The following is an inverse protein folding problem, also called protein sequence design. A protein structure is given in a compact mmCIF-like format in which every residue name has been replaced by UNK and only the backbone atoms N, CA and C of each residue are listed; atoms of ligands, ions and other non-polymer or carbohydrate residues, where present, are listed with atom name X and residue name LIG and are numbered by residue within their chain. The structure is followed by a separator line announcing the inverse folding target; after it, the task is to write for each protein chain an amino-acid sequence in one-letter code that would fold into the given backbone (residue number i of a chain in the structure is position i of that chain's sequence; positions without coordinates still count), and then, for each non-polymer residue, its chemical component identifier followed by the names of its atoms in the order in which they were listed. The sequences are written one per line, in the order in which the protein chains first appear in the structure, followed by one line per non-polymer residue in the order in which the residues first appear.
data_IF_886236830057
#
_entry.id   IF_886236830057
#
_cell.length_a   1.000
_cell.length_b   1.000
_cell.length_c   1.000
_cell.angle_alpha   90.00
_cell.angle_beta   90.00
_cell.angle_gamma   90.00
#
_symmetry.space_group_name_H-M   'P 1'
#
loop_
_entity.id
_entity.type
_entity.pdbx_description
1 polymer ?
#
# COMPACT_ATOMS: atom_id res chain seq x y z
N UNK A 1 10.10 69.34 3.31
CA UNK A 1 8.91 68.61 4.40
C UNK A 1 8.22 67.18 4.04
N UNK A 2 8.67 66.86 3.58
CA UNK A 2 7.99 65.66 2.91
C UNK A 2 6.68 65.01 3.93
N UNK A 3 5.22 64.69 3.78
CA UNK A 3 4.41 64.45 3.95
C UNK A 3 4.13 63.23 3.84
N UNK A 4 4.12 62.33 5.04
CA UNK A 4 4.09 61.28 5.68
C UNK A 4 2.56 60.50 5.15
N UNK A 5 2.42 60.81 4.27
CA UNK A 5 0.34 60.34 3.89
C UNK A 5 0.58 58.84 4.45
N UNK A 6 0.00 58.50 5.11
CA UNK A 6 -0.49 56.86 5.57
C UNK A 6 -1.48 56.21 5.41
N UNK A 7 -1.45 55.57 4.29
CA UNK A 7 -2.16 54.87 3.38
C UNK A 7 -2.93 54.41 4.60
N UNK A 8 -4.37 54.31 4.54
CA UNK A 8 -4.96 53.99 5.71
C UNK A 8 -6.35 52.33 5.13
N UNK A 9 -5.45 52.16 3.77
CA UNK A 9 -6.46 51.42 2.81
C UNK A 9 -6.02 49.75 3.44
N UNK A 10 -4.89 49.09 4.11
CA UNK A 10 -4.67 47.97 4.48
C UNK A 10 -5.46 48.22 5.93
N UNK A 11 -6.23 49.21 6.95
CA UNK A 11 -7.09 49.20 7.86
C UNK A 11 -8.40 49.01 7.57
N UNK A 12 -8.77 49.24 6.28
CA UNK A 12 -10.16 49.37 5.71
C UNK A 12 -10.66 47.93 5.01
N UNK A 13 -9.45 47.07 4.58
CA UNK A 13 -9.64 45.73 4.05
C UNK A 13 -9.52 44.75 5.38
N UNK A 14 -8.95 45.07 6.40
CA UNK A 14 -8.84 44.45 7.26
C UNK A 14 -10.53 44.73 8.21
N UNK A 15 -10.93 45.53 8.54
CA UNK A 15 -12.61 46.17 8.93
C UNK A 15 -13.43 45.30 7.94
N UNK A 16 -13.19 44.90 6.25
CA UNK A 16 -14.15 44.42 5.84
C UNK A 16 -14.10 43.23 6.07
N UNK A 17 -13.10 42.70 5.84
CA UNK A 17 -12.73 41.28 6.07
C UNK A 17 -12.99 40.81 7.49
N UNK A 18 -13.27 41.57 8.50
CA UNK A 18 -13.48 41.18 9.66
C UNK A 18 -15.25 41.08 9.68
N UNK A 19 -15.40 42.24 8.95
CA UNK A 19 -17.37 42.46 8.63
C UNK A 19 -17.96 41.00 7.89
N UNK A 20 -17.13 40.38 7.16
CA UNK A 20 -17.65 39.47 6.26
C UNK A 20 -17.28 37.76 7.10
N UNK A 21 -16.47 38.18 7.85
CA UNK A 21 -16.53 37.05 8.94
C UNK A 21 -17.59 36.22 10.01
N UNK A 22 -17.92 37.95 10.36
CA UNK A 22 -18.98 38.20 11.13
C UNK A 22 -20.10 37.46 10.77
N UNK A 23 -20.14 38.33 9.18
CA UNK A 23 -21.70 37.78 8.74
C UNK A 23 -21.41 35.98 8.33
N UNK A 24 -20.37 35.39 7.70
CA UNK A 24 -20.58 34.28 7.82
C UNK A 24 -20.73 33.05 9.40
N UNK A 25 -20.34 33.51 10.10
CA UNK A 25 -20.47 33.35 11.74
C UNK A 25 -22.16 33.32 12.07
N UNK A 26 -22.73 34.64 11.11
CA UNK A 26 -24.10 34.37 11.76
C UNK A 26 -24.84 33.39 11.01
N UNK A 27 -24.37 33.95 9.80
CA UNK A 27 -25.44 32.62 9.32
C UNK A 27 -25.80 31.34 8.95
N UNK A 28 -23.80 30.33 9.78
CA UNK A 28 -23.91 29.32 10.05
C UNK A 28 -24.90 28.80 11.31
N UNK A 29 -24.78 29.81 12.60
CA UNK A 29 -25.73 29.77 13.40
C UNK A 29 -26.87 30.42 12.98
N UNK A 30 -27.29 30.72 12.05
CA UNK A 30 -28.88 30.19 11.35
C UNK A 30 -29.34 29.47 10.82
N UNK A 31 -28.56 29.01 10.44
CA UNK A 31 -28.45 27.76 9.62
C UNK A 31 -28.25 26.18 10.35
N UNK A 32 -27.61 26.58 11.33
CA UNK A 32 -27.51 25.27 12.79
C UNK A 32 -29.01 25.31 13.25
N UNK A 33 -29.58 26.98 13.32
CA UNK A 33 -30.78 26.73 13.90
C UNK A 33 -32.34 26.30 13.44
N UNK A 34 -31.74 26.39 12.26
CA UNK A 34 -32.85 25.79 10.89
C UNK A 34 -32.96 24.44 11.38
N UNK A 35 -31.80 23.87 11.10
CA UNK A 35 -31.66 22.45 11.06
C UNK A 35 -31.93 21.63 12.43
N UNK A 36 -31.63 22.46 13.42
CA UNK A 36 -32.31 21.86 14.53
C UNK A 36 -33.78 22.16 14.58
N UNK A 37 -34.57 23.06 14.15
CA UNK A 37 -35.91 23.34 14.39
C UNK A 37 -37.02 22.54 12.88
N UNK A 38 -36.08 22.24 12.50
CA UNK A 38 -36.52 21.21 11.30
C UNK A 38 -36.58 19.36 11.84
N UNK A 39 -35.37 19.33 12.44
CA UNK A 39 -35.45 18.13 13.42
C UNK A 39 -36.41 17.52 14.45
N UNK A 40 -36.80 19.36 14.87
CA UNK A 40 -37.63 18.78 15.69
C UNK A 40 -39.43 18.64 15.13
N UNK A 41 -39.29 19.71 14.23
CA UNK A 41 -40.74 19.40 13.37
C UNK A 41 -40.67 17.94 12.71
N UNK A 42 -39.61 17.62 12.50
CA UNK A 42 -39.32 15.96 11.55
C UNK A 42 -40.13 14.80 12.60
N UNK A 43 -39.53 14.74 14.07
CA UNK A 43 -39.90 14.45 15.36
C UNK A 43 -40.90 14.42 15.84
N UNK A 44 -41.58 15.63 15.50
CA UNK A 44 -43.04 15.82 15.94
C UNK A 44 -43.98 15.58 15.00
N UNK A 45 -43.66 15.11 13.46
CA UNK A 45 -44.18 14.62 12.43
C UNK A 45 -44.30 13.03 12.70
N UNK A 46 -43.41 12.50 12.95
CA UNK A 46 -42.34 11.45 13.07
C UNK A 46 -43.54 10.82 14.52
N UNK A 47 -43.54 11.26 15.49
CA UNK A 47 -44.87 11.19 17.08
C UNK A 47 -46.04 11.03 16.55
N UNK A 48 -46.67 12.19 15.87
CA UNK A 48 -47.92 12.20 15.41
C UNK A 48 -47.92 11.31 14.01
N UNK A 49 -47.62 10.91 13.18
CA UNK A 49 -47.62 9.50 12.64
C UNK A 49 -47.48 8.02 13.39
N UNK A 50 -47.51 7.99 14.50
CA UNK A 50 -47.85 6.87 15.42
C UNK A 50 -48.45 7.26 16.26
N UNK A 51 -49.59 8.42 16.26
CA UNK A 51 -50.17 8.61 17.32
C UNK A 51 -50.10 9.33 18.62
N UNK A 52 -48.62 9.31 18.82
CA UNK A 52 -48.09 9.86 20.38
C UNK A 52 -48.20 11.06 20.47
N UNK A 53 -49.13 12.55 20.35
CA UNK A 53 -49.23 13.11 20.93
C UNK A 53 -48.55 13.71 21.96
N UNK A 54 -47.98 15.25 22.27
CA UNK A 54 -47.75 15.67 23.75
C UNK A 54 -49.12 15.24 24.79
N UNK A 55 -50.11 15.33 24.68
CA UNK A 55 -51.05 14.69 25.53
C UNK A 55 -51.79 13.67 25.50
N UNK A 56 -51.28 12.57 25.11
CA UNK A 56 -51.18 10.85 25.21
C UNK A 56 -50.51 10.31 26.15
N UNK A 57 -49.38 11.04 26.81
CA UNK A 57 -49.02 10.23 27.59
C UNK A 57 -49.57 9.75 29.38
N UNK A 58 -49.63 8.83 29.37
CA UNK A 58 -50.43 8.48 30.06
C UNK A 58 -50.22 9.50 32.16
N UNK A 59 -51.78 9.68 32.60
CA UNK A 59 -51.91 10.88 33.89
C UNK A 59 -50.90 10.07 34.40
N UNK A 60 -50.31 10.48 34.94
CA UNK A 60 -48.70 10.04 35.60
C UNK A 60 -48.39 10.87 36.75
N UNK A 61 -50.05 11.36 37.88
CA UNK A 61 -49.52 12.29 38.76
C UNK A 61 -48.25 12.07 39.52
N UNK A 62 -47.66 11.20 39.50
CA UNK A 62 -46.93 10.48 40.69
C UNK A 62 -45.35 10.54 40.11
N UNK A 63 -45.25 10.42 38.62
CA UNK A 63 -43.64 10.43 37.42
C UNK A 63 -43.28 9.29 37.88
N UNK A 64 -44.24 7.69 38.08
CA UNK A 64 -44.14 6.70 38.19
C UNK A 64 -44.05 5.91 36.76
N UNK A 65 -44.43 6.48 35.69
CA UNK A 65 -44.15 5.59 34.41
C UNK A 65 -42.48 6.89 33.69
N UNK A 66 -42.85 7.82 34.12
CA UNK A 66 -41.29 8.18 33.72
C UNK A 66 -39.89 7.96 33.78
N UNK A 67 -40.18 7.74 35.42
CA UNK A 67 -39.50 6.98 36.40
C UNK A 67 -38.60 5.64 35.82
N UNK A 68 -40.17 4.83 35.63
CA UNK A 68 -40.06 3.44 34.99
C UNK A 68 -38.84 3.42 33.69
N UNK A 69 -38.94 4.40 32.45
CA UNK A 69 -38.68 4.46 31.34
C UNK A 69 -37.17 5.00 31.72
N UNK A 70 -36.80 6.05 32.62
CA UNK A 70 -35.32 6.25 32.84
C UNK A 70 -34.73 5.34 33.50
N UNK A 71 -35.18 3.74 34.25
CA UNK A 71 -34.48 2.63 34.74
C UNK A 71 -34.50 2.48 33.52
N UNK A 72 -35.30 1.70 32.61
CA UNK A 72 -34.69 1.13 31.14
C UNK A 72 -34.14 1.80 30.87
N UNK A 73 -34.17 2.71 30.39
CA UNK A 73 -32.98 3.45 29.39
C UNK A 73 -31.96 3.72 29.78
N UNK A 74 -31.31 3.61 32.09
CA UNK A 74 -30.34 3.71 32.01
C UNK A 74 -29.46 2.05 32.18
N UNK A 75 -30.98 1.32 32.09
CA UNK A 75 -30.47 -0.25 32.22
C UNK A 75 -29.80 -0.53 30.48
N UNK A 76 -30.71 0.02 29.50
CA UNK A 76 -29.72 -0.30 28.44
C UNK A 76 -29.06 0.62 28.20
N UNK A 77 -28.71 1.58 28.33
CA UNK A 77 -27.32 2.43 28.41
C UNK A 77 -26.09 1.21 28.95
N UNK A 78 -26.65 1.22 30.26
CA UNK A 78 -25.49 0.15 31.27
C UNK A 78 -24.39 -1.11 30.21
N UNK A 79 -26.07 -1.97 29.47
CA UNK A 79 -25.80 -2.58 28.62
C UNK A 79 -25.11 -2.27 27.83
N UNK A 80 -25.33 -1.48 26.75
CA UNK A 80 -24.27 -1.12 25.91
C UNK A 80 -22.80 -0.48 25.87
N UNK A 81 -22.79 0.08 27.15
CA UNK A 81 -21.52 0.53 27.77
C UNK A 81 -20.48 -0.84 27.95
N UNK A 82 -21.61 -1.83 28.38
CA UNK A 82 -20.82 -3.34 28.71
C UNK A 82 -20.36 -3.83 27.17
N UNK A 83 -21.20 -3.48 26.01
CA UNK A 83 -20.72 -4.29 24.95
C UNK A 83 -19.99 -3.60 24.41
N UNK A 84 -19.58 -2.48 24.43
CA UNK A 84 -18.39 -0.76 24.00
C UNK A 84 -17.30 -1.79 23.96
N UNK A 85 -17.22 -1.97 25.84
CA UNK A 85 -15.81 -2.30 26.73
C UNK A 85 -15.87 -3.50 26.32
N UNK A 86 -16.40 -4.49 26.08
CA UNK A 86 -15.68 -5.92 25.63
C UNK A 86 -15.35 -5.71 24.04
N UNK A 87 -16.11 -5.15 22.97
CA UNK A 87 -15.60 -4.65 21.90
C UNK A 87 -14.11 -4.02 21.83
N UNK A 88 -14.04 -3.19 22.68
CA UNK A 88 -12.93 -1.84 22.55
C UNK A 88 -11.77 -3.28 23.15
N UNK A 89 -11.78 -4.59 24.27
CA UNK A 89 -10.78 -5.34 24.30
C UNK A 89 -10.86 -6.56 23.29
N UNK A 90 -11.92 -7.16 23.28
CA UNK A 90 -11.54 -7.64 21.44
C UNK A 90 -10.69 -7.25 20.42
N UNK A 91 -10.87 -5.48 20.25
CA UNK A 91 -10.16 -4.82 19.18
C UNK A 91 -8.50 -5.12 19.26
N UNK A 92 -8.42 -4.71 20.92
CA UNK A 92 -7.28 -4.84 21.23
C UNK A 92 -6.41 -5.72 21.79
N UNK A 93 -7.16 -7.36 21.26
CA UNK A 93 -6.67 -8.37 21.74
C UNK A 93 -6.35 -9.07 20.42
N UNK A 94 -6.91 -8.33 19.01
CA UNK A 94 -6.88 -8.49 17.84
C UNK A 94 -5.66 -8.00 17.69
N UNK A 95 -5.96 -6.70 18.09
CA UNK A 95 -4.44 -6.15 17.53
C UNK A 95 -3.05 -6.21 18.01
N UNK A 96 -3.21 -6.86 19.13
CA UNK A 96 -2.01 -7.85 19.50
C UNK A 96 -1.25 -9.02 18.98
N UNK A 97 -2.34 -9.69 18.46
CA UNK A 97 -2.32 -10.81 17.94
C UNK A 97 -1.81 -10.74 16.40
N UNK A 98 -1.88 -9.70 15.51
CA UNK A 98 -1.75 -8.90 14.67
C UNK A 98 0.01 -8.77 14.54
N UNK A 99 -0.11 -8.02 16.01
CA UNK A 99 1.25 -7.50 15.78
C UNK A 99 2.57 -8.57 15.99
N UNK A 100 1.77 -10.11 16.80
CA UNK A 100 2.65 -11.06 17.53
C UNK A 100 3.07 -11.90 15.66
N UNK A 101 1.67 -12.30 15.20
CA UNK A 101 1.57 -12.58 13.20
C UNK A 101 3.08 -11.78 12.63
N UNK A 102 3.15 -10.43 12.49
CA UNK A 102 4.02 -9.51 11.90
C UNK A 102 5.17 -9.77 12.36
N UNK A 103 5.43 -9.75 13.23
CA UNK A 103 6.85 -10.29 14.27
C UNK A 103 6.98 -11.64 13.46
N UNK A 104 6.34 -12.35 13.77
CA UNK A 104 6.48 -14.03 13.07
C UNK A 104 7.05 -14.02 12.24
N UNK A 105 6.16 -13.31 10.77
CA UNK A 105 6.41 -13.30 9.39
C UNK A 105 7.33 -12.40 9.15
N UNK A 106 7.93 -11.29 9.99
CA UNK A 106 8.82 -10.61 9.16
C UNK A 106 10.24 -10.41 10.72
N UNK A 107 11.29 -11.50 9.89
CA UNK A 107 12.47 -11.91 10.81
C UNK A 107 13.68 -10.80 10.99
N UNK A 108 13.53 -9.75 10.17
CA UNK A 108 13.96 -8.21 10.67
C UNK A 108 13.33 -6.83 11.57
N UNK A 109 12.35 -7.17 11.64
CA UNK A 109 11.87 -6.14 12.79
C UNK A 109 12.83 -5.61 14.29
N UNK A 110 13.76 -6.36 14.47
CA UNK A 110 14.50 -6.13 15.36
C UNK A 110 15.88 -5.48 14.79
N UNK A 111 16.28 -5.71 13.26
CA UNK A 111 16.94 -5.71 12.51
C UNK A 111 17.02 -3.63 12.83
N UNK A 112 18.58 -2.89 13.50
CA UNK A 112 18.10 -1.62 13.49
C UNK A 112 18.29 -0.90 12.03
N UNK A 113 17.77 -0.01 11.33
CA UNK A 113 17.58 0.85 9.93
C UNK A 113 18.84 0.65 9.50
N UNK A 114 19.36 -0.36 8.88
CA UNK A 114 20.51 -0.13 8.89
C UNK A 114 20.95 0.69 7.21
N UNK A 115 22.17 1.17 8.15
CA UNK A 115 22.90 2.78 7.59
C UNK A 115 23.39 2.71 5.97
N UNK A 116 22.44 3.20 5.00
CA UNK A 116 22.53 3.17 3.31
C UNK A 116 23.49 3.32 2.89
N UNK A 117 24.48 2.74 2.47
CA UNK A 117 25.97 3.34 2.23
C UNK A 117 26.30 3.95 0.17
N UNK A 118 26.27 5.06 0.51
CA UNK A 118 26.27 5.64 -1.22
C UNK A 118 28.03 5.77 -1.12
N UNK A 119 28.46 4.70 -1.77
CA UNK A 119 30.02 4.93 -2.35
C UNK A 119 30.28 6.05 -3.37
N UNK A 120 31.43 6.47 -3.38
CA UNK A 120 31.93 7.61 -4.32
C UNK A 120 31.51 6.73 -6.09
N UNK A 121 31.64 7.73 -6.74
CA UNK A 121 31.21 6.98 -8.32
C UNK A 121 32.64 6.48 -8.70
N UNK A 122 33.91 6.70 -8.13
CA UNK A 122 35.00 6.26 -8.29
C UNK A 122 35.58 5.24 -7.57
N UNK A 123 34.76 4.37 -6.16
CA UNK A 123 35.45 3.72 -5.62
C UNK A 123 35.25 2.57 -6.27
N UNK A 124 36.76 1.90 -6.00
CA UNK A 124 36.44 0.27 -6.68
C UNK A 124 35.72 -0.62 -5.78
N UNK A 125 34.79 -1.15 -6.72
CA UNK A 125 33.85 -1.79 -5.92
C UNK A 125 33.91 -3.64 -6.61
N UNK A 126 33.70 -4.37 -5.74
CA UNK A 126 33.52 -6.14 -5.83
C UNK A 126 32.19 -6.30 -6.54
N UNK A 127 32.33 -7.35 -7.39
CA UNK A 127 31.47 -8.02 -8.14
C UNK A 127 30.02 -7.91 -7.02
N UNK A 128 30.03 -8.18 -5.54
CA UNK A 128 29.01 -8.59 -4.58
C UNK A 128 28.62 -6.92 -4.36
N UNK A 129 29.26 -6.22 -4.05
CA UNK A 129 29.27 -4.90 -3.68
C UNK A 129 28.26 -3.84 -4.80
N UNK A 130 29.03 -4.51 -6.16
CA UNK A 130 28.16 -4.00 -7.84
C UNK A 130 26.53 -4.17 -7.88
N UNK A 131 26.65 -5.99 -7.38
CA UNK A 131 24.99 -6.69 -7.29
C UNK A 131 24.44 -5.49 -6.37
N UNK A 132 24.84 -4.82 -5.60
CA UNK A 132 23.55 -4.19 -4.18
C UNK A 132 23.50 -2.45 -4.28
N UNK A 133 23.79 -2.34 -6.01
CA UNK A 133 24.24 -0.64 -6.26
C UNK A 133 22.29 -0.41 -6.28
N UNK A 134 22.43 0.54 -6.13
CA UNK A 134 20.87 0.95 -6.42
C UNK A 134 20.67 1.33 -7.99
N UNK A 135 21.13 1.41 -8.62
CA UNK A 135 21.23 1.50 -10.32
C UNK A 135 20.55 0.12 -10.94
N UNK A 136 21.16 -0.74 -10.43
CA UNK A 136 20.72 -2.20 -10.59
C UNK A 136 19.12 -2.54 -10.14
N UNK A 137 19.09 -1.79 -9.07
CA UNK A 137 17.86 -2.12 -8.25
C UNK A 137 17.90 -2.66 -6.78
N UNK A 138 19.28 -3.02 -6.05
CA UNK A 138 19.73 -3.29 -5.11
C UNK A 138 19.74 -2.40 -4.13
N UNK A 139 20.56 -2.98 -3.12
CA UNK A 139 20.80 -1.31 -1.90
C UNK A 139 22.02 -2.02 -1.36
N UNK A 140 22.98 -1.19 -1.07
CA UNK A 140 24.10 -1.18 -0.14
C UNK A 140 24.18 -1.13 1.28
N UNK A 141 24.81 -1.99 2.04
CA UNK A 141 24.69 -1.30 3.72
C UNK A 141 25.70 -0.83 4.03
N UNK A 142 26.12 -0.36 5.30
CA UNK A 142 27.24 -0.58 6.02
C UNK A 142 27.47 -1.22 7.20
N UNK A 143 28.67 -2.45 6.88
CA UNK A 143 28.93 -3.07 8.18
C UNK A 143 28.32 -4.09 8.45
N UNK A 144 28.11 -5.33 7.46
CA UNK A 144 28.31 -6.61 7.69
C UNK A 144 28.91 -7.99 6.50
N UNK A 145 29.34 -8.84 6.74
CA UNK A 145 29.65 -10.07 5.84
C UNK A 145 28.86 -9.89 4.77
N UNK A 146 27.59 -9.35 4.41
CA UNK A 146 26.91 -9.60 3.25
C UNK A 146 26.67 -7.71 3.02
N UNK A 147 27.54 -7.44 1.26
CA UNK A 147 27.18 -6.23 1.06
C UNK A 147 25.99 -5.36 1.02
N UNK A 148 24.88 -6.27 1.27
CA UNK A 148 23.91 -5.72 0.33
C UNK A 148 22.27 -6.15 0.31
N UNK A 149 21.56 -5.55 -0.41
CA UNK A 149 20.14 -6.58 -0.50
C UNK A 149 21.19 -6.56 -2.47
N UNK A 150 20.98 -7.86 -3.18
CA UNK A 150 21.35 -7.63 -4.16
C UNK A 150 20.41 -7.59 -5.33
N UNK A 151 20.92 -7.03 -6.47
CA UNK A 151 19.64 -6.98 -7.85
C UNK A 151 18.55 -7.84 -7.90
N UNK A 152 17.35 -7.87 -7.90
CA UNK A 152 16.78 -9.05 -8.73
C UNK A 152 16.68 -9.27 -10.32
N UNK A 153 17.38 -7.79 -11.21
CA UNK A 153 17.26 -8.06 -12.08
C UNK A 153 18.59 -8.86 -12.81
N UNK A 154 20.14 -8.69 -12.35
CA UNK A 154 21.51 -8.85 -13.23
C UNK A 154 22.15 -9.67 -11.80
N UNK A 155 22.32 -10.65 -12.13
CA UNK A 155 23.23 -11.96 -11.92
C UNK A 155 24.21 -11.67 -11.62
N UNK A 156 25.34 -12.36 -10.80
CA UNK A 156 26.95 -12.27 -10.37
C UNK A 156 27.52 -12.71 -11.82
N UNK A 157 26.72 -14.11 -12.62
CA UNK A 157 27.28 -14.31 -13.91
C UNK A 157 27.03 -13.48 -14.80
N UNK A 158 26.07 -12.43 -14.80
CA UNK A 158 26.20 -11.59 -16.10
C UNK A 158 27.29 -10.19 -15.69
N UNK A 159 27.50 -9.63 -14.72
CA UNK A 159 28.70 -9.10 -14.73
C UNK A 159 30.04 -9.61 -15.16
N UNK A 160 30.41 -11.17 -14.54
CA UNK A 160 31.39 -11.83 -14.91
C UNK A 160 31.85 -11.98 -16.39
N UNK A 161 30.67 -11.83 -17.22
CA UNK A 161 30.33 -12.73 -18.57
C UNK A 161 30.48 -10.91 -19.39
N UNK A 162 29.89 -10.13 -18.51
CA UNK A 162 30.07 -8.39 -19.38
C UNK A 162 32.21 -7.88 -19.12
N UNK A 163 32.68 -8.58 -18.01
CA UNK A 163 33.96 -8.51 -17.77
C UNK A 163 34.95 -9.23 -18.82
N UNK A 164 34.40 -10.31 -19.28
CA UNK A 164 35.11 -11.38 -20.28
C UNK A 164 34.53 -11.40 -21.54
N UNK A 165 33.94 -10.71 -22.13
CA UNK A 165 33.41 -10.03 -23.04
C UNK A 165 34.24 -8.60 -23.69
N UNK A 166 34.66 -7.74 -22.40
CA UNK A 166 35.43 -6.48 -22.22
C UNK A 166 33.53 -5.25 -22.63
N UNK A 167 32.64 -6.13 -22.44
CA UNK A 167 31.75 -5.18 -22.42
C UNK A 167 31.19 -3.75 -21.38
N UNK A 168 32.24 -4.79 -20.31
CA UNK A 168 32.40 -3.85 -18.77
C UNK A 168 33.77 -3.81 -18.43
N UNK A 169 34.05 -2.43 -18.10
CA UNK A 169 35.59 -1.75 -17.92
C UNK A 169 35.86 -2.67 -16.32
N UNK A 170 37.03 -3.14 -16.26
CA UNK A 170 37.51 -2.85 -14.89
C UNK A 170 38.89 -2.65 -14.78
N UNK A 171 38.96 -2.90 -12.94
CA UNK A 171 40.22 -2.51 -12.87
C UNK A 171 40.86 -3.75 -11.91
N UNK A 172 41.94 -4.02 -12.18
CA UNK A 172 42.67 -4.96 -11.68
C UNK A 172 43.13 -4.42 -9.60
N UNK A 173 43.07 -5.07 -9.28
CA UNK A 173 43.56 -4.55 -7.93
C UNK A 173 44.10 -5.97 -7.12
N UNK A 174 45.04 -5.96 -7.44
CA UNK A 174 45.48 -7.20 -7.25
C UNK A 174 45.44 -8.54 -8.12
N UNK A 175 44.77 -9.24 -7.52
CA UNK A 175 44.52 -10.80 -8.44
C UNK A 175 42.62 -10.36 -8.67
N UNK A 176 41.68 -9.53 -8.36
CA UNK A 176 40.44 -9.35 -8.06
C UNK A 176 40.13 -8.28 -8.94
N UNK A 177 39.38 -8.57 -9.70
CA UNK A 177 38.90 -7.60 -10.76
C UNK A 177 37.67 -6.75 -9.64
N UNK A 178 37.58 -5.47 -10.02
CA UNK A 178 37.03 -4.13 -9.92
C UNK A 178 36.41 -3.23 -10.41
N UNK A 179 35.06 -3.12 -10.33
CA UNK A 179 34.79 -1.98 -11.17
C UNK A 179 34.21 -0.69 -10.63
N UNK A 180 33.95 0.22 -11.33
CA UNK A 180 33.30 1.47 -10.38
C UNK A 180 31.89 2.00 -10.81
N UNK A 181 31.14 2.50 -9.85
CA UNK A 181 29.85 2.93 -10.35
C UNK A 181 29.70 3.37 -11.86
N UNK A 182 30.43 4.89 -11.75
CA UNK A 182 30.69 5.07 -13.11
C UNK A 182 30.55 4.36 -14.36
N UNK A 183 31.51 3.06 -14.32
CA UNK A 183 31.35 2.06 -15.58
C UNK A 183 30.31 1.16 -15.57
N UNK A 184 29.31 0.98 -14.60
CA UNK A 184 28.08 0.30 -14.65
C UNK A 184 27.04 1.43 -15.04
N UNK A 185 26.96 2.72 -14.69
CA UNK A 185 25.91 3.34 -15.22
C UNK A 185 26.30 3.71 -17.02
N UNK A 186 27.27 3.70 -17.42
CA UNK A 186 27.82 3.44 -18.83
C UNK A 186 27.64 2.52 -19.77
N UNK A 187 28.02 1.23 -19.13
CA UNK A 187 27.56 -0.11 -19.70
C UNK A 187 25.62 -0.53 -19.31
N UNK A 188 25.44 0.35 -18.39
CA UNK A 188 23.73 0.12 -18.69
C UNK A 188 23.05 1.10 -19.49
N UNK A 189 23.53 1.89 -19.66
CA UNK A 189 23.21 3.17 -20.95
C UNK A 189 23.29 2.64 -22.34
N UNK A 190 24.56 1.53 -22.04
CA UNK A 190 25.11 0.71 -24.00
C UNK A 190 24.16 -0.26 -23.76
N UNK A 191 23.75 -0.87 -22.94
CA UNK A 191 22.59 -1.85 -22.91
C UNK A 191 21.17 -1.31 -23.25
N UNK A 192 21.30 0.04 -23.01
CA UNK A 192 20.07 0.30 -23.11
C UNK A 192 19.59 0.91 -24.92
N UNK A 193 21.07 1.28 -24.83
CA UNK A 193 20.62 1.82 -26.37
C UNK A 193 20.89 0.78 -27.34
N UNK A 194 21.46 -0.31 -26.79
CA UNK A 194 21.84 -2.02 -28.01
C UNK A 194 20.14 -2.12 -28.16
N UNK A 195 19.41 -1.84 -27.12
CA UNK A 195 17.41 -2.47 -26.92
C UNK A 195 16.80 -1.25 -27.59
N UNK A 196 17.24 -0.06 -27.63
CA UNK A 196 16.25 1.08 -28.38
C UNK A 196 16.79 0.15 -30.07
N UNK A 197 18.08 0.60 -30.34
CA UNK A 197 18.83 0.37 -31.38
C UNK A 197 19.09 -1.15 -31.73
N UNK A 198 17.42 -1.37 -31.55
CA UNK A 198 17.29 -2.26 -32.80
C UNK A 198 17.09 -2.59 -34.24
N UNK A 199 18.54 -2.40 -34.92
CA UNK A 199 18.46 -2.27 -36.00
C UNK A 199 18.20 -3.57 -36.23
N UNK A 200 16.72 -3.95 -37.02
CA UNK A 200 16.20 -4.65 -37.83
C UNK A 200 17.55 -5.84 -38.71
N UNK A 201 18.20 -5.94 -38.29
CA UNK A 201 18.96 -7.38 -38.84
C UNK A 201 17.89 -8.42 -39.21
N UNK A 202 17.42 -8.21 -40.53
CA UNK A 202 16.84 -8.99 -41.05
C UNK A 202 18.26 -10.07 -41.49
N UNK A 203 18.58 -10.99 -40.38
CA UNK A 203 19.29 -11.98 -40.36
C UNK A 203 18.64 -13.13 -40.79
N UNK A 204 18.72 -13.30 -42.90
CA UNK A 204 18.14 -13.97 -42.99
C UNK A 204 17.86 -15.71 -42.36
N UNK A 205 16.86 -16.59 -42.28
CA UNK A 205 16.77 -17.78 -41.81
C UNK A 205 17.60 -18.48 -42.65
N UNK A 206 19.01 -19.20 -41.83
CA UNK A 206 19.94 -19.88 -42.57
C UNK A 206 19.37 -21.34 -43.35
N UNK A 207 19.30 -21.29 -44.64
CA UNK A 207 18.92 -22.56 -45.24
C UNK A 207 19.44 -23.71 -44.72
N UNK A 208 18.48 -24.35 -43.59
CA UNK A 208 18.77 -25.62 -43.39
C UNK A 208 18.20 -26.76 -44.55
N UNK A 209 19.02 -27.35 -45.22
CA UNK A 209 18.91 -28.49 -46.24
C UNK A 209 17.63 -29.38 -45.99
N UNK A 210 16.76 -29.55 -46.44
CA UNK A 210 15.33 -30.41 -46.08
C UNK A 210 16.43 -32.32 -46.53
N UNK A 211 16.86 -32.88 -44.93
CA UNK A 211 17.35 -33.65 -45.12
C UNK A 211 15.80 -35.00 -45.74
N UNK A 212 15.77 -35.98 -46.27
CA UNK A 212 14.83 -36.83 -47.29
C UNK A 212 14.44 -38.19 -46.29
N UNK A 213 13.44 -38.46 -46.00
CA UNK A 213 12.93 -39.50 -45.70
C UNK A 213 13.11 -40.54 -44.32
N UNK A 214 12.23 -41.66 -44.24
CA UNK A 214 10.87 -41.68 -44.16
C UNK A 214 10.08 -41.76 -42.79
N UNK A 215 8.85 -41.98 -43.00
CA UNK A 215 7.38 -42.35 -42.34
C UNK A 215 7.73 -43.07 -41.33
N UNK A 216 7.48 -42.76 -39.64
CA UNK A 216 7.50 -43.94 -38.94
C UNK A 216 6.33 -43.42 -38.08
N UNK A 217 5.72 -44.79 -37.71
CA UNK A 217 3.95 -44.38 -37.47
C UNK A 217 3.59 -43.90 -36.48
N UNK A 218 2.30 -43.45 -35.62
CA UNK A 218 1.80 -43.10 -34.57
C UNK A 218 1.73 -43.91 -33.72
N UNK A 219 2.50 -43.57 -33.04
CA UNK A 219 2.37 -44.60 -31.22
C UNK A 219 1.23 -43.93 -30.76
N UNK A 220 0.32 -44.53 -30.53
CA UNK A 220 -0.52 -44.81 -29.40
C UNK A 220 0.02 -44.95 -27.86
N UNK A 221 -0.55 -44.34 -27.31
CA UNK A 221 0.04 -45.05 -25.70
C UNK A 221 -1.21 -43.80 -25.01
N UNK A 222 -2.05 -45.01 -24.04
CA UNK A 222 -3.05 -44.73 -23.42
C UNK A 222 -2.71 -44.54 -21.84
N UNK A 223 -3.92 -43.08 -21.59
CA UNK A 223 -4.77 -43.05 -20.14
C UNK A 223 -3.88 -43.56 -18.83
N UNK A 224 -3.75 -42.57 -18.04
CA UNK A 224 -3.34 -42.98 -16.54
C UNK A 224 -4.31 -41.50 -15.87
N UNK A 225 -4.20 -40.25 -16.36
CA UNK A 225 -4.30 -38.65 -15.47
C UNK A 225 -5.99 -38.50 -15.22
N UNK A 226 -6.57 -39.07 -15.98
CA UNK A 226 -8.26 -38.76 -15.92
C UNK A 226 -9.09 -39.44 -15.25
N UNK A 227 -8.33 -40.65 -14.62
CA UNK A 227 -10.01 -41.47 -13.55
C UNK A 227 -9.80 -41.31 -12.16
N UNK A 228 -8.70 -40.18 -11.57
CA UNK A 228 -8.51 -39.55 -10.64
C UNK A 228 -9.80 -38.27 -10.02
N UNK A 229 -9.73 -37.38 -11.28
CA UNK A 229 -10.42 -36.56 -11.43
C UNK A 229 -12.16 -36.33 -10.96
N UNK A 230 -12.53 -37.56 -11.92
CA UNK A 230 -13.62 -38.43 -11.98
C UNK A 230 -13.61 -39.10 -10.43
N UNK A 231 -13.53 -39.59 -10.07
CA UNK A 231 -14.05 -40.21 -8.97
C UNK A 231 -13.73 -39.36 -7.20
N UNK A 232 -13.41 -38.28 -7.71
CA UNK A 232 -13.34 -36.90 -6.59
C UNK A 232 -14.65 -36.23 -6.71
N UNK A 233 -15.30 -36.02 -7.95
CA UNK A 233 -16.77 -35.50 -8.30
C UNK A 233 -17.87 -36.53 -7.91
N UNK A 234 -17.54 -37.25 -8.10
CA UNK A 234 -18.70 -38.78 -7.64
C UNK A 234 -18.79 -39.21 -6.28
N UNK A 235 -17.57 -38.69 -5.53
CA UNK A 235 -17.49 -39.26 -4.03
C UNK A 235 -18.44 -37.58 -3.28
N UNK A 236 -17.99 -36.31 -3.82
CA UNK A 236 -18.67 -35.09 -3.13
C UNK A 236 -20.15 -34.76 -3.72
N UNK A 237 -20.97 -35.54 -4.51
CA UNK A 237 -22.18 -35.71 -4.65
C UNK A 237 -22.68 -36.84 -3.75
N UNK A 238 -22.51 -37.90 -3.27
CA UNK A 238 -23.01 -38.78 -2.13
C UNK A 238 -23.05 -37.88 -1.20
N UNK A 239 -22.11 -37.11 -0.90
CA UNK A 239 -22.45 -36.75 0.26
C UNK A 239 -23.37 -35.45 0.69
N UNK A 240 -23.44 -34.86 -0.76
CA UNK A 240 -25.09 -33.78 -0.55
C UNK A 240 -26.73 -34.71 -0.82
N UNK A 241 -27.12 -35.82 -0.55
CA UNK A 241 -28.12 -36.40 -0.53
C UNK A 241 -28.86 -36.73 1.12
#
# INVERSE_FOLDING_TARGET
MSDNIISLKPWIDRLQAAERIEQEYLAERDEQRREVEEQLDNWDLYLGSRGLTYDDGPEDPDGAFITKVDREVNRVMAEFEDLVDRQVRDQDDALAALDDIRRALDPNVDVPARVVRDPSPDAPLNVLEVLCLPELGGQLYVGEDTPGTPSRNIKEKTIRGAWDRGDLGFLMLGKNKFTTRSMIKEWLEGCREKSKNLISSKESPATTKPASSPTKAPGSSNTEASKLRQAALSRRLKNLR
#
